data_IF_182409268559
#
_entry.id   IF_182409268559
#
_cell.length_a   1.000
_cell.length_b   1.000
_cell.length_c   1.000
_cell.angle_alpha   90.00
_cell.angle_beta   90.00
_cell.angle_gamma   90.00
#
_symmetry.space_group_name_H-M   'P 1'
#
loop_
_entity.id
_entity.type
_entity.pdbx_description
1 polymer ?
#
# COMPACT_ATOMS: atom_id res chain seq x y z
N UNK A 1 8.28 21.26 11.84
CA UNK A 1 6.76 20.33 12.75
C UNK A 1 6.52 20.22 11.22
N UNK A 2 6.69 18.51 11.25
CA UNK A 2 5.67 17.74 10.03
C UNK A 2 4.25 18.43 10.44
N UNK A 3 3.68 18.81 8.71
CA UNK A 3 1.83 18.71 8.32
C UNK A 3 1.80 17.30 8.39
N UNK A 4 0.25 16.84 8.50
CA UNK A 4 0.54 15.01 8.87
C UNK A 4 -0.80 14.79 7.45
N UNK A 5 -0.54 14.30 6.88
CA UNK A 5 -1.28 13.63 6.18
C UNK A 5 -1.99 12.23 5.76
N UNK A 6 -3.35 11.55 6.00
CA UNK A 6 -3.78 10.38 6.15
C UNK A 6 -4.54 9.69 5.31
N UNK A 7 -4.59 8.89 4.49
CA UNK A 7 -5.38 7.92 3.54
C UNK A 7 -5.69 6.62 4.13
N UNK A 8 -6.40 6.31 4.80
CA UNK A 8 -6.34 5.48 5.78
C UNK A 8 -7.79 4.72 5.56
N UNK A 9 -8.50 4.04 6.08
CA UNK A 9 -9.95 3.48 6.04
C UNK A 9 -10.67 4.48 5.51
N UNK A 10 -10.30 4.50 4.35
CA UNK A 10 -11.35 5.47 3.50
C UNK A 10 -12.62 4.09 3.71
N UNK A 11 -13.82 4.68 3.71
CA UNK A 11 -14.98 4.05 3.71
C UNK A 11 -15.95 4.34 2.66
N UNK A 12 -16.67 3.96 1.59
CA UNK A 12 -17.40 4.08 1.18
C UNK A 12 -18.64 4.57 1.48
N UNK A 13 -19.14 6.00 1.00
CA UNK A 13 -19.90 6.62 1.64
C UNK A 13 -21.57 6.23 0.19
N UNK A 14 -21.58 5.40 0.63
CA UNK A 14 -22.88 4.83 0.02
C UNK A 14 -24.20 6.03 -0.20
N UNK A 15 -24.28 7.09 1.08
CA UNK A 15 -25.10 7.00 1.11
C UNK A 15 -24.40 8.97 0.44
N UNK A 16 -23.47 9.21 -0.14
CA UNK A 16 -23.10 10.88 -0.77
C UNK A 16 -23.14 10.05 -2.32
N UNK A 17 -23.05 9.09 -2.50
CA UNK A 17 -22.94 8.36 -4.04
C UNK A 17 -21.96 8.65 -4.78
N UNK A 18 -20.71 8.58 -3.77
CA UNK A 18 -19.44 8.82 -4.13
C UNK A 18 -18.71 7.35 -3.84
N UNK A 19 -17.96 7.09 -4.78
CA UNK A 19 -17.10 5.80 -5.21
C UNK A 19 -15.57 6.06 -4.19
N UNK A 20 -15.18 4.63 -3.41
CA UNK A 20 -14.43 4.91 -2.48
C UNK A 20 -13.09 5.28 -3.59
N UNK A 21 -12.30 5.39 -4.48
CA UNK A 21 -11.46 5.32 -6.00
C UNK A 21 -11.48 7.20 -5.84
N UNK A 22 -12.60 7.78 -5.89
CA UNK A 22 -13.11 8.82 -6.15
C UNK A 22 -12.64 10.19 -4.71
N UNK A 23 -12.98 9.00 -3.72
CA UNK A 23 -12.97 10.11 -2.35
C UNK A 23 -11.39 9.60 -2.04
N UNK A 24 -10.55 8.72 -2.87
CA UNK A 24 -8.72 8.25 -2.38
C UNK A 24 -8.41 9.47 -3.46
N UNK A 25 -9.05 9.37 -4.49
CA UNK A 25 -8.06 10.71 -5.50
C UNK A 25 -8.15 11.93 -4.95
N UNK A 26 -9.11 12.14 -4.21
CA UNK A 26 -9.45 13.61 -3.45
C UNK A 26 -8.54 13.55 -2.46
N UNK A 27 -7.79 12.34 -1.52
CA UNK A 27 -7.34 12.80 -0.26
C UNK A 27 -5.55 12.94 -1.10
N UNK A 28 -5.46 12.50 -2.43
CA UNK A 28 -4.53 12.42 -2.93
C UNK A 28 -4.12 13.98 -3.08
N UNK A 29 -4.87 14.09 -3.63
CA UNK A 29 -4.96 15.85 -4.17
C UNK A 29 -4.98 16.61 -3.06
N UNK A 30 -5.69 16.55 -1.97
CA UNK A 30 -5.25 17.29 -0.51
C UNK A 30 -3.98 17.03 -0.07
N UNK A 31 -3.45 15.93 -0.09
CA UNK A 31 -1.86 15.85 0.01
C UNK A 31 -1.03 16.40 -0.75
N UNK A 32 -0.71 16.66 -1.93
CA UNK A 32 -0.20 17.29 -3.03
C UNK A 32 -0.27 18.85 -2.34
N UNK A 33 -1.63 19.76 -2.59
CA UNK A 33 -1.81 20.43 -1.60
C UNK A 33 -0.83 20.91 -1.20
N UNK A 34 -1.26 19.81 0.30
CA UNK A 34 -0.38 20.49 1.53
C UNK A 34 1.40 20.37 0.95
N UNK A 35 1.47 19.38 0.37
CA UNK A 35 2.98 19.69 0.03
C UNK A 35 3.78 21.03 -0.34
N UNK A 36 2.92 21.51 -0.97
CA UNK A 36 3.09 22.77 -1.45
C UNK A 36 3.09 24.24 -0.26
N UNK A 37 2.84 23.88 0.31
CA UNK A 37 2.57 24.84 1.58
C UNK A 37 4.48 25.06 2.50
N UNK A 38 4.30 25.69 3.43
CA UNK A 38 5.46 26.06 4.43
C UNK A 38 5.58 24.38 5.27
N UNK A 39 6.87 24.07 5.17
CA UNK A 39 7.59 22.85 6.01
C UNK A 39 6.89 21.56 5.49
N UNK A 40 7.59 20.63 5.87
CA UNK A 40 6.90 19.22 5.20
C UNK A 40 5.92 18.64 6.03
N UNK A 41 5.82 18.12 4.81
CA UNK A 41 4.47 16.87 4.39
C UNK A 41 5.32 15.57 4.86
N UNK A 42 4.50 14.49 6.27
CA UNK A 42 4.51 13.63 6.26
C UNK A 42 3.31 12.81 5.94
N UNK A 43 3.41 11.92 4.81
CA UNK A 43 1.90 11.20 4.70
C UNK A 43 1.79 9.58 4.94
N UNK A 44 0.92 9.31 5.16
CA UNK A 44 0.54 7.72 5.68
C UNK A 44 -0.89 7.58 4.05
N UNK A 45 -0.35 6.07 3.15
CA UNK A 45 -1.52 5.82 2.50
C UNK A 45 -1.52 4.47 2.54
N UNK A 46 -2.90 3.84 3.36
CA UNK A 46 -3.19 2.56 3.22
C UNK A 46 -3.80 2.00 1.99
N UNK A 47 -3.27 1.01 1.32
CA UNK A 47 -3.64 0.72 -0.02
C UNK A 47 -3.93 1.24 -0.78
N UNK A 48 -3.43 2.26 -1.77
CA UNK A 48 -3.03 3.25 -2.48
C UNK A 48 -4.45 2.61 -4.02
N UNK A 49 -5.16 2.90 -4.14
CA UNK A 49 -6.11 2.91 -5.05
C UNK A 49 -6.83 1.53 -6.11
N UNK A 50 -7.10 0.94 -4.81
CA UNK A 50 -7.61 -0.13 -5.04
C UNK A 50 -9.01 -0.52 -5.88
N UNK A 51 -9.30 0.54 -5.75
CA UNK A 51 -10.79 0.57 -7.07
C UNK A 51 -10.85 0.86 -8.60
N UNK A 52 -9.33 0.50 -9.12
CA UNK A 52 -8.65 0.44 -10.41
C UNK A 52 -8.06 -0.72 -10.79
N UNK A 53 -7.87 -0.95 -11.84
CA UNK A 53 -7.03 -1.96 -12.55
C UNK A 53 -5.63 -1.36 -12.07
N UNK A 54 -4.61 -3.05 -12.20
CA UNK A 54 -3.39 -2.86 -11.54
C UNK A 54 -2.09 -1.61 -12.26
N UNK A 55 -2.81 -1.86 -14.16
CA UNK A 55 -1.87 -1.32 -14.42
C UNK A 55 -2.04 0.52 -14.03
N UNK A 56 -3.07 1.14 -13.94
CA UNK A 56 -3.22 2.26 -13.89
C UNK A 56 -2.82 2.67 -12.66
N UNK A 57 -3.15 1.54 -11.46
CA UNK A 57 -2.65 1.99 -10.40
C UNK A 57 -1.63 1.87 -9.90
N UNK A 58 -1.11 1.82 -10.87
CA UNK A 58 0.88 1.27 -10.49
C UNK A 58 1.33 2.82 -11.72
N UNK A 59 0.66 3.16 -12.36
CA UNK A 59 0.84 4.28 -12.88
C UNK A 59 0.85 5.54 -12.08
N UNK A 60 -0.51 5.71 -11.66
CA UNK A 60 -0.55 6.60 -10.89
C UNK A 60 -0.09 6.90 -9.50
N UNK A 61 -0.06 5.65 -9.32
CA UNK A 61 0.93 5.73 -7.74
C UNK A 61 2.15 6.23 -7.71
N UNK A 62 2.82 5.69 -8.69
CA UNK A 62 4.12 6.10 -8.62
C UNK A 62 4.13 7.73 -9.42
N UNK A 63 3.62 7.97 -10.06
CA UNK A 63 3.34 9.22 -10.60
C UNK A 63 3.41 10.63 -9.17
N UNK A 64 2.29 10.31 -8.61
CA UNK A 64 1.89 10.82 -7.52
C UNK A 64 3.07 10.81 -6.66
N UNK A 65 3.88 9.26 -6.07
CA UNK A 65 4.68 9.61 -5.27
C UNK A 65 6.00 10.17 -5.84
N UNK A 66 6.38 10.16 -7.44
CA UNK A 66 7.51 10.57 -7.05
C UNK A 66 7.03 12.17 -7.43
N UNK A 67 6.23 12.47 -7.56
CA UNK A 67 5.63 14.56 -7.00
C UNK A 67 5.87 14.70 -5.71
N UNK A 68 5.31 13.62 -4.66
CA UNK A 68 5.61 13.80 -2.91
C UNK A 68 6.79 14.15 -3.05
N UNK A 69 7.77 13.52 -3.06
CA UNK A 69 9.35 13.21 -2.98
C UNK A 69 9.79 14.32 -3.94
N UNK A 70 10.02 14.45 -4.69
CA UNK A 70 9.94 15.84 -5.15
C UNK A 70 9.81 17.11 -4.60
N UNK A 71 8.85 17.13 -4.20
CA UNK A 71 7.97 18.52 -3.28
C UNK A 71 8.89 18.90 -2.11
N UNK A 72 9.80 17.49 -1.27
CA UNK A 72 10.14 17.43 0.18
C UNK A 72 9.25 16.33 1.33
N UNK A 73 8.11 15.96 0.57
CA UNK A 73 7.24 15.04 1.54
C UNK A 73 7.94 13.83 1.64
N UNK A 74 7.89 12.93 2.81
CA UNK A 74 8.55 11.82 2.98
C UNK A 74 6.94 11.24 3.86
N UNK A 75 6.91 9.63 3.25
CA UNK A 75 5.79 8.72 4.09
C UNK A 75 5.94 7.45 4.08
N UNK A 76 5.20 7.48 4.14
CA UNK A 76 4.46 5.43 3.69
C UNK A 76 3.00 5.21 3.38
N UNK A 77 3.30 3.82 2.44
CA UNK A 77 2.74 2.92 2.00
C UNK A 77 2.15 1.65 2.24
N UNK A 78 1.38 1.19 2.56
CA UNK A 78 1.29 -0.60 2.69
C UNK A 78 0.30 -0.65 1.46
N UNK A 79 0.82 -1.79 1.13
CA UNK A 79 0.11 -2.14 -0.21
C UNK A 79 0.34 -4.17 -0.24
N UNK A 80 -0.70 -4.72 -0.66
CA UNK A 80 -0.61 -6.02 -0.89
C UNK A 80 -0.25 -6.42 -2.37
N UNK A 81 0.15 -5.37 -3.15
CA UNK A 81 0.16 -5.51 -4.60
C UNK A 81 2.19 -5.53 -4.98
N UNK A 82 2.51 -6.22 -4.93
CA UNK A 82 3.49 -6.76 -5.16
C UNK A 82 4.57 -5.58 -6.58
N UNK A 83 3.36 -5.24 -7.36
CA UNK A 83 3.81 -4.63 -8.75
C UNK A 83 3.95 -3.24 -7.85
N UNK A 84 3.53 -2.51 -6.93
CA UNK A 84 3.87 -1.44 -6.19
C UNK A 84 4.94 -1.29 -5.90
N UNK A 85 5.74 -2.54 -5.74
CA UNK A 85 7.28 -2.04 -4.43
C UNK A 85 8.47 -1.79 -5.50
N UNK A 86 8.41 -1.69 -6.70
CA UNK A 86 9.15 -1.16 -7.97
C UNK A 86 9.02 0.21 -8.01
N UNK A 87 8.29 0.86 -6.75
CA UNK A 87 7.94 2.81 -7.13
C UNK A 87 9.19 3.21 -5.92
N UNK A 88 9.44 2.45 -5.61
CA UNK A 88 10.52 2.69 -4.68
C UNK A 88 12.30 2.80 -5.46
N UNK A 89 12.37 2.06 -6.18
CA UNK A 89 13.44 2.24 -7.04
C UNK A 89 13.45 3.81 -7.98
N UNK A 90 12.51 3.56 -8.22
CA UNK A 90 11.61 4.87 -9.01
C UNK A 90 11.76 6.17 -8.64
N UNK A 91 12.27 6.61 -7.27
CA UNK A 91 11.81 7.70 -6.46
C UNK A 91 13.24 8.16 -6.23
N UNK A 92 13.58 9.49 -5.65
CA UNK A 92 14.50 10.18 -5.70
C UNK A 92 14.61 11.50 -4.87
N UNK A 93 15.05 10.74 -3.46
CA UNK A 93 16.26 9.72 -3.14
C UNK A 93 14.99 8.59 -3.19
N UNK A 94 16.07 6.79 -3.66
CA UNK A 94 15.31 6.19 -3.40
C UNK A 94 14.17 5.57 -2.42
N UNK A 95 12.91 5.30 -2.57
CA UNK A 95 12.64 4.31 -1.14
C UNK A 95 12.87 2.76 -0.73
N UNK A 96 12.25 2.76 0.42
CA UNK A 96 12.75 1.44 0.55
C UNK A 96 11.53 0.27 1.11
N UNK A 97 11.78 -1.40 0.92
CA UNK A 97 10.35 -1.66 0.64
C UNK A 97 11.09 -2.50 2.04
N UNK A 98 10.30 -2.20 2.97
CA UNK A 98 9.61 -3.62 4.14
C UNK A 98 8.24 -4.28 4.33
N UNK A 99 8.23 -5.55 4.78
CA UNK A 99 7.57 -6.49 5.04
C UNK A 99 7.22 -6.73 6.18
N UNK A 100 6.14 -7.54 6.40
CA UNK A 100 5.58 -8.28 7.79
C UNK A 100 5.75 -9.62 7.42
N UNK A 101 5.83 -10.84 7.62
CA UNK A 101 5.84 -11.75 7.33
C UNK A 101 5.21 -12.70 8.62
N UNK A 102 4.25 -14.11 7.98
CA UNK A 102 3.36 -15.03 8.84
C UNK A 102 4.02 -16.19 8.55
N UNK A 103 4.01 -17.26 9.75
CA UNK A 103 4.00 -18.51 9.35
C UNK A 103 3.07 -19.06 10.12
N UNK A 104 2.98 -20.55 9.62
CA UNK A 104 2.10 -21.63 10.09
C UNK A 104 2.92 -22.27 11.01
N UNK A 105 2.34 -22.67 12.24
CA UNK A 105 2.80 -23.55 13.29
C UNK A 105 1.78 -24.20 13.61
N UNK A 106 1.65 -25.70 12.43
CA UNK A 106 0.40 -26.11 12.39
C UNK A 106 -0.46 -25.70 11.94
N UNK A 107 -1.97 -25.88 12.54
CA UNK A 107 -3.20 -24.59 11.97
C UNK A 107 -2.88 -23.43 12.46
N UNK A 108 -1.86 -23.16 12.62
CA UNK A 108 -2.30 -22.15 13.42
C UNK A 108 -1.04 -20.96 12.33
N UNK A 109 -1.60 -19.78 12.05
CA UNK A 109 -1.24 -18.51 11.34
C UNK A 109 -0.35 -17.91 13.11
N UNK A 110 0.86 -17.83 12.75
CA UNK A 110 1.73 -16.76 13.80
C UNK A 110 2.02 -14.94 13.01
N UNK A 111 1.99 -14.27 13.38
CA UNK A 111 2.48 -13.22 13.23
C UNK A 111 3.31 -12.67 14.19
N UNK A 112 4.73 -12.49 14.07
CA UNK A 112 6.27 -11.78 14.09
C UNK A 112 5.91 -10.36 14.92
N UNK A 113 5.29 -9.40 13.91
CA UNK A 113 4.61 -8.53 14.19
C UNK A 113 5.97 -7.27 13.99
N UNK A 114 7.36 -7.94 13.03
CA UNK A 114 8.37 -7.61 13.26
C UNK A 114 8.65 -6.68 11.44
N UNK A 115 8.90 -5.58 11.35
CA UNK A 115 9.24 -5.42 10.05
C UNK A 115 10.57 -5.15 9.45
N UNK A 116 10.76 -5.91 8.61
CA UNK A 116 11.39 -6.51 7.85
C UNK A 116 12.02 -5.87 6.66
N UNK A 117 13.72 -5.48 6.29
CA UNK A 117 13.83 -4.63 4.89
C UNK A 117 13.42 -5.73 3.53
N UNK A 118 12.91 -5.24 2.28
CA UNK A 118 12.70 -6.35 1.24
C UNK A 118 11.16 -6.37 1.33
N UNK A 119 11.07 -7.11 -0.10
CA UNK A 119 9.74 -7.30 -0.43
C UNK A 119 9.06 -8.40 -0.24
N UNK A 120 8.24 -9.25 -0.10
CA UNK A 120 7.77 -10.38 0.80
C UNK A 120 8.13 -11.45 -0.09
N UNK A 121 8.45 -12.23 -0.05
CA UNK A 121 8.39 -13.53 -1.34
C UNK A 121 7.77 -14.50 -1.16
N UNK A 122 7.15 -14.68 -0.05
CA UNK A 122 6.03 -15.92 -0.07
C UNK A 122 4.83 -15.65 1.07
N UNK A 123 3.87 -15.59 0.85
CA UNK A 123 2.29 -15.67 1.17
C UNK A 123 1.98 -17.12 2.04
N UNK A 124 1.95 -17.13 3.26
CA UNK A 124 1.22 -17.95 3.41
C UNK A 124 -0.40 -18.08 3.39
N UNK A 125 -1.27 -17.10 2.58
CA UNK A 125 -2.40 -17.15 2.45
C UNK A 125 -2.71 -18.39 1.76
N UNK A 126 -2.58 -19.12 1.04
CA UNK A 126 -3.11 -20.60 0.43
C UNK A 126 -2.74 -21.64 1.70
N UNK A 127 -2.07 -21.60 2.37
CA UNK A 127 -1.71 -22.54 3.73
C UNK A 127 -3.01 -21.92 4.66
N UNK A 128 -3.33 -20.98 4.87
CA UNK A 128 -4.26 -20.75 6.05
C UNK A 128 -5.59 -20.74 5.51
N UNK A 129 -5.91 -21.01 3.89
CA UNK A 129 -6.77 -21.11 3.11
C UNK A 129 -7.24 -23.10 3.69
N UNK A 130 -6.20 -24.07 2.97
CA UNK A 130 -6.06 -25.07 3.62
C UNK A 130 -6.26 -25.65 5.25
N UNK A 131 -5.62 -24.85 5.71
CA UNK A 131 -5.98 -24.90 7.15
C UNK A 131 -7.42 -24.46 7.95
N UNK A 132 -8.33 -24.24 7.07
CA UNK A 132 -9.68 -24.15 7.46
C UNK A 132 -10.86 -24.55 6.79
N UNK A 133 -10.31 -25.74 5.63
CA UNK A 133 -10.57 -26.90 4.79
C UNK A 133 -11.06 -26.43 3.70
N UNK A 134 -10.72 -25.22 3.06
CA UNK A 134 -10.85 -24.93 1.74
C UNK A 134 -9.75 -25.39 0.68
N UNK A 135 -10.76 -26.50 -0.28
CA UNK A 135 -9.66 -26.60 -1.01
C UNK A 135 -9.11 -26.00 -1.95
N UNK A 136 -7.90 -26.04 -2.27
CA UNK A 136 -7.43 -24.75 -2.97
C UNK A 136 -6.10 -25.71 -4.18
N UNK A 137 -6.60 -25.48 -5.05
CA UNK A 137 -5.20 -26.11 -6.50
C UNK A 137 -4.28 -25.03 -6.48
N UNK A 138 -2.69 -25.82 -6.31
CA UNK A 138 -1.74 -25.01 -6.77
C UNK A 138 -1.03 -24.88 -7.93
N UNK A 139 -1.18 -24.03 -8.69
CA UNK A 139 -0.59 -23.80 -10.03
C UNK A 139 0.79 -23.90 -10.33
N UNK A 140 1.40 -23.53 -9.55
CA UNK A 140 2.79 -23.13 -8.83
C UNK A 140 3.73 -24.17 -8.71
N UNK A 141 2.92 -25.67 -8.54
CA UNK A 141 3.42 -26.71 -8.25
C UNK A 141 3.61 -27.56 -9.33
N UNK A 142 3.81 -27.34 -10.80
CA UNK A 142 4.12 -28.59 -12.03
C UNK A 142 5.24 -27.48 -12.69
#
# INVERSE_FOLDING_TARGET
>A
PFRIAASIQIRDSLQEGISKFYQEILRVREMIDLSHEEGPLLFFIDEIFQGTNSHDRRIAAQSIMKKLVREGAMGLISTHDLALTQIAEHLLPPGKNFHFEDRMEGDKMIFDYTMKEGVIEKGNALNLLRSIGLEVEDESAT
#
